data_IF_421443417203
#
_entry.id   IF_421443417203
#
_cell.length_a   1.000
_cell.length_b   1.000
_cell.length_c   1.000
_cell.angle_alpha   90.00
_cell.angle_beta   90.00
_cell.angle_gamma   90.00
#
_symmetry.space_group_name_H-M   'P 1'
#
loop_
_entity.id
_entity.type
_entity.pdbx_description
1 polymer ?
#
# COMPACT_ATOMS: atom_id res chain seq x y z
N UNK A 1 16.11 -58.47 -57.92
CA UNK A 1 16.98 -57.04 -59.15
C UNK A 1 15.85 -55.74 -59.46
N UNK A 2 16.95 -54.84 -58.57
CA UNK A 2 17.62 -54.09 -59.23
C UNK A 2 16.70 -52.75 -59.90
N UNK A 3 16.92 -51.29 -59.49
CA UNK A 3 17.09 -50.10 -60.09
C UNK A 3 16.81 -49.41 -59.10
N UNK A 4 17.10 -48.35 -58.36
CA UNK A 4 18.30 -47.61 -57.99
C UNK A 4 17.71 -46.13 -59.07
N UNK A 5 17.23 -45.48 -58.35
CA UNK A 5 18.14 -43.70 -58.33
C UNK A 5 16.96 -42.62 -57.84
N UNK A 6 17.84 -42.13 -56.36
CA UNK A 6 18.52 -40.94 -56.48
C UNK A 6 17.45 -39.52 -56.44
N UNK A 7 17.20 -38.69 -55.43
CA UNK A 7 18.49 -37.55 -54.24
C UNK A 7 17.12 -37.38 -53.92
N UNK A 8 17.54 -36.37 -52.63
CA UNK A 8 17.69 -35.40 -52.21
C UNK A 8 17.72 -35.59 -50.56
N UNK A 9 19.58 -35.47 -50.52
CA UNK A 9 19.53 -35.00 -48.35
C UNK A 9 19.33 -33.87 -48.19
N UNK A 10 18.94 -33.54 -47.06
CA UNK A 10 18.59 -32.18 -46.64
C UNK A 10 19.28 -32.63 -44.96
N UNK A 11 21.21 -32.39 -45.41
CA UNK A 11 21.85 -31.95 -44.12
C UNK A 11 21.57 -30.75 -43.68
N UNK A 12 20.69 -30.64 -42.40
CA UNK A 12 20.52 -29.56 -41.65
C UNK A 12 22.01 -29.71 -40.86
N UNK A 13 22.98 -28.52 -41.03
CA UNK A 13 24.09 -28.34 -40.44
C UNK A 13 24.35 -27.25 -39.44
N UNK A 14 24.03 -27.23 -38.08
CA UNK A 14 25.13 -26.14 -37.53
C UNK A 14 24.25 -25.59 -37.07
N UNK A 15 23.60 -24.78 -36.20
CA UNK A 15 23.25 -23.56 -35.32
C UNK A 15 24.37 -23.78 -33.87
N UNK A 16 24.95 -22.84 -33.94
CA UNK A 16 26.23 -23.01 -32.81
C UNK A 16 25.17 -22.62 -31.50
N UNK A 17 25.60 -23.39 -30.31
CA UNK A 17 25.53 -22.88 -29.09
C UNK A 17 26.20 -21.51 -29.18
N UNK A 18 25.38 -20.31 -29.53
CA UNK A 18 25.63 -19.13 -28.66
C UNK A 18 24.77 -18.95 -27.63
N UNK A 19 25.51 -19.26 -26.69
CA UNK A 19 24.98 -18.56 -25.17
C UNK A 19 24.84 -17.18 -25.22
N UNK A 20 23.72 -16.36 -25.45
CA UNK A 20 23.99 -15.21 -25.45
C UNK A 20 24.48 -14.84 -23.78
N UNK A 21 25.29 -14.78 -23.34
CA UNK A 21 25.78 -14.22 -21.95
C UNK A 21 24.62 -13.04 -22.30
N UNK A 22 23.49 -12.74 -21.59
CA UNK A 22 23.02 -11.34 -21.14
C UNK A 22 23.90 -10.49 -20.43
N UNK A 23 24.78 -9.84 -21.24
CA UNK A 23 25.63 -8.07 -20.38
C UNK A 23 24.21 -7.56 -19.93
N UNK A 24 23.92 -7.66 -18.78
CA UNK A 24 23.78 -6.60 -17.60
C UNK A 24 24.34 -5.00 -17.43
N UNK A 25 23.43 -4.14 -18.23
CA UNK A 25 23.87 -3.21 -18.39
C UNK A 25 23.24 -2.36 -17.13
N UNK A 26 23.93 -1.93 -16.60
CA UNK A 26 23.57 -1.20 -15.03
C UNK A 26 23.84 0.13 -14.77
N UNK A 27 22.68 1.31 -13.86
CA UNK A 27 23.17 2.66 -13.94
C UNK A 27 23.24 3.46 -12.39
N UNK A 28 24.15 3.64 -12.27
CA UNK A 28 25.40 3.68 -10.93
C UNK A 28 26.19 5.06 -11.19
N UNK A 29 27.03 5.15 -9.99
CA UNK A 29 28.45 5.81 -10.33
C UNK A 29 29.02 4.85 -11.68
N UNK A 30 29.27 5.84 -12.63
CA UNK A 30 29.86 5.04 -14.14
C UNK A 30 31.23 5.78 -13.59
N UNK A 31 32.06 4.37 -13.14
CA UNK A 31 33.29 4.54 -13.18
C UNK A 31 34.39 4.71 -14.54
N UNK A 32 35.04 5.58 -14.96
CA UNK A 32 35.91 5.69 -15.72
C UNK A 32 36.80 4.27 -16.13
N UNK A 33 36.97 3.61 -17.33
CA UNK A 33 37.55 2.73 -18.22
C UNK A 33 39.11 2.41 -17.19
N UNK A 34 39.38 1.55 -16.70
CA UNK A 34 41.21 0.93 -15.67
C UNK A 34 41.87 0.28 -17.12
N UNK A 35 43.13 1.44 -17.59
CA UNK A 35 44.01 1.00 -18.32
C UNK A 35 43.87 -0.15 -18.83
N UNK A 36 43.61 -0.95 -19.52
CA UNK A 36 43.99 -2.27 -20.49
C UNK A 36 42.47 -2.91 -19.92
N UNK A 37 41.23 -2.52 -19.13
CA UNK A 37 40.26 -3.44 -18.90
C UNK A 37 39.31 -2.77 -19.90
N UNK A 38 38.89 -3.71 -20.46
CA UNK A 38 37.14 -4.08 -21.62
C UNK A 38 36.33 -3.51 -21.02
N UNK A 39 35.99 -3.93 -19.93
CA UNK A 39 34.86 -4.34 -19.33
C UNK A 39 35.11 -2.79 -17.99
N UNK A 40 33.47 -2.31 -17.69
CA UNK A 40 33.98 -1.33 -17.13
C UNK A 40 33.81 -1.32 -15.07
N UNK A 41 34.31 -1.04 -14.17
CA UNK A 41 34.03 -1.87 -13.04
C UNK A 41 32.28 -1.53 -12.21
N UNK A 42 31.59 -2.61 -11.91
CA UNK A 42 30.60 -2.71 -10.97
C UNK A 42 30.92 -2.03 -9.82
N UNK A 43 29.77 -1.23 -9.13
CA UNK A 43 29.66 -0.58 -7.80
C UNK A 43 28.48 -0.85 -7.36
N UNK A 44 28.59 -1.27 -6.26
CA UNK A 44 27.34 -1.65 -5.64
C UNK A 44 26.79 -1.08 -4.80
N UNK A 45 25.40 -0.24 -4.03
CA UNK A 45 25.04 1.03 -3.03
C UNK A 45 24.64 -0.06 -1.76
N UNK A 46 25.48 0.62 -1.37
CA UNK A 46 25.25 -0.61 0.38
C UNK A 46 23.90 -0.23 0.77
N UNK A 47 23.64 1.27 0.89
CA UNK A 47 22.57 1.97 1.45
C UNK A 47 21.78 3.07 0.65
N UNK A 48 20.32 3.48 0.76
CA UNK A 48 19.64 4.46 -0.24
C UNK A 48 19.10 4.69 0.90
N UNK A 49 18.81 6.02 1.27
CA UNK A 49 18.34 6.84 2.18
C UNK A 49 18.09 8.14 1.76
N UNK A 50 16.46 8.70 1.98
CA UNK A 50 15.90 9.19 1.01
C UNK A 50 14.77 10.25 2.15
N UNK A 51 14.98 11.25 2.55
CA UNK A 51 14.29 12.39 3.29
C UNK A 51 13.82 12.96 2.51
N UNK A 52 12.41 12.95 2.60
CA UNK A 52 11.41 14.42 2.07
C UNK A 52 10.81 14.97 2.65
N UNK A 53 10.59 16.86 2.73
CA UNK A 53 9.95 17.03 3.07
C UNK A 53 9.44 18.23 2.23
N UNK A 54 7.67 17.79 2.48
CA UNK A 54 6.56 18.74 1.21
C UNK A 54 5.94 19.26 2.28
N UNK A 55 6.40 20.72 2.23
CA UNK A 55 5.32 22.01 2.31
C UNK A 55 4.62 22.12 1.66
N UNK A 56 2.87 22.17 1.62
CA UNK A 56 1.95 22.27 0.49
C UNK A 56 2.43 21.81 -0.76
N UNK A 57 2.65 22.11 -1.95
CA UNK A 57 3.10 21.64 -3.58
C UNK A 57 4.66 21.82 -3.20
N UNK A 58 5.81 22.26 -2.69
CA UNK A 58 6.59 22.59 -2.68
C UNK A 58 7.56 20.93 -1.92
N UNK A 59 7.99 19.78 -2.70
CA UNK A 59 8.51 18.88 -1.93
C UNK A 59 10.45 19.35 -2.11
N UNK A 60 11.26 19.26 -0.89
CA UNK A 60 12.56 19.21 -0.36
C UNK A 60 12.85 17.61 -0.33
N UNK A 61 13.98 17.46 -1.41
CA UNK A 61 14.43 15.73 -0.95
C UNK A 61 15.69 15.67 -0.60
N UNK A 62 15.98 15.09 0.12
CA UNK A 62 17.51 14.76 0.30
C UNK A 62 17.67 13.58 0.05
N UNK A 63 18.71 12.97 -0.47
CA UNK A 63 19.61 11.79 -0.78
C UNK A 63 20.63 11.52 -0.21
N UNK A 64 20.97 10.12 0.54
CA UNK A 64 22.35 9.63 1.19
C UNK A 64 22.27 8.40 0.42
N UNK A 65 23.76 8.35 0.09
CA UNK A 65 24.01 6.85 -0.49
C UNK A 65 25.30 6.57 -0.10
N UNK A 66 25.87 5.07 0.19
CA UNK A 66 26.58 4.67 -0.12
C UNK A 66 27.21 3.72 -1.37
N UNK A 67 28.33 3.84 -2.05
CA UNK A 67 28.63 2.83 -2.91
C UNK A 67 29.85 2.12 -2.37
N UNK A 68 30.02 1.49 -2.75
CA UNK A 68 31.24 0.30 -2.10
C UNK A 68 31.98 -0.39 -3.55
N UNK A 69 33.17 0.30 -3.39
CA UNK A 69 34.34 -0.70 -4.57
C UNK A 69 34.84 -1.61 -3.86
N UNK A 70 34.67 -2.85 -4.63
CA UNK A 70 35.20 -4.06 -4.56
C UNK A 70 36.53 -4.33 -5.12
N UNK A 71 37.14 -3.89 -6.15
CA UNK A 71 38.23 -3.75 -6.71
C UNK A 71 39.37 -2.94 -5.42
N UNK A 72 40.78 -4.05 -5.40
CA UNK A 72 41.83 -3.51 -5.55
C UNK A 72 42.64 -1.85 -5.72
N UNK A 73 42.06 -1.08 -6.47
CA UNK A 73 42.05 0.16 -6.94
C UNK A 73 40.92 1.21 -6.85
N UNK A 74 41.63 2.22 -6.39
CA UNK A 74 40.66 3.45 -6.54
C UNK A 74 39.97 3.90 -7.57
N UNK A 75 38.82 4.33 -7.80
CA UNK A 75 38.25 4.51 -9.13
C UNK A 75 37.62 5.89 -9.09
N UNK A 76 37.40 6.71 -10.25
CA UNK A 76 36.89 7.99 -10.22
C UNK A 76 35.61 7.49 -11.49
N UNK A 77 34.29 8.44 -11.43
CA UNK A 77 33.44 7.61 -12.14
C UNK A 77 32.66 9.17 -11.88
N UNK A 78 31.69 9.22 -12.97
CA UNK A 78 30.40 10.25 -12.96
C UNK A 78 29.29 9.37 -12.19
N UNK A 79 28.67 10.51 -11.24
CA UNK A 79 27.13 10.40 -10.40
C UNK A 79 26.48 10.68 -11.78
N UNK A 80 25.52 9.68 -11.31
CA UNK A 80 24.11 10.68 -12.70
C UNK A 80 23.14 9.94 -12.13
N UNK A 81 22.14 11.20 -12.00
CA UNK A 81 20.49 10.92 -11.18
C UNK A 81 19.76 11.97 -12.05
N UNK A 82 18.51 11.16 -12.48
CA UNK A 82 17.33 11.62 -13.00
C UNK A 82 16.68 12.83 -11.65
N UNK A 83 16.38 14.02 -12.73
CA UNK A 83 15.57 15.04 -12.06
C UNK A 83 14.89 15.12 -12.48
N UNK A 84 13.39 15.53 -11.28
CA UNK A 84 12.53 16.28 -12.13
C UNK A 84 12.29 17.09 -12.75
N UNK A 85 11.46 17.35 -14.65
CA UNK A 85 11.93 18.57 -15.33
C UNK A 85 12.32 19.88 -14.81
N UNK A 86 11.27 20.15 -13.12
CA UNK A 86 11.40 21.50 -12.85
C UNK A 86 11.76 21.20 -11.59
N UNK A 87 12.91 20.88 -11.17
CA UNK A 87 13.78 20.75 -10.27
C UNK A 87 14.40 21.14 -10.16
N UNK A 88 14.74 22.18 -8.67
CA UNK A 88 16.54 23.23 -8.46
C UNK A 88 16.78 22.28 -7.70
N UNK A 89 18.47 21.95 -8.37
CA UNK A 89 19.58 20.97 -7.48
C UNK A 89 19.94 22.24 -6.44
N UNK A 90 20.08 22.18 -5.06
CA UNK A 90 20.66 22.86 -4.26
C UNK A 90 22.22 22.59 -3.86
N UNK A 91 22.21 21.16 -3.43
CA UNK A 91 23.77 21.00 -3.69
C UNK A 91 24.05 19.03 -3.66
N UNK A 92 25.43 19.13 -4.11
CA UNK A 92 25.77 17.98 -4.00
C UNK A 92 27.07 18.04 -3.25
N UNK A 93 27.27 16.57 -2.56
CA UNK A 93 28.65 16.75 -1.67
C UNK A 93 28.69 15.10 -1.65
N UNK A 94 30.17 14.76 -1.50
CA UNK A 94 30.89 13.42 -1.19
C UNK A 94 31.77 13.29 0.38
N UNK A 95 31.69 12.82 0.82
CA UNK A 95 32.91 12.33 1.86
C UNK A 95 33.92 11.95 1.52
N UNK A 96 35.04 12.41 2.28
CA UNK A 96 36.46 12.09 1.88
C UNK A 96 37.12 12.54 3.21
N UNK A 97 37.58 11.44 3.98
CA UNK A 97 37.96 10.70 5.64
C UNK A 97 36.89 11.72 6.44
N UNK A 98 36.02 11.45 5.93
CA UNK A 98 34.55 11.61 7.17
C UNK A 98 34.05 12.97 7.35
N UNK A 99 34.81 13.70 6.04
CA UNK A 99 34.55 15.60 5.54
C UNK A 99 33.89 15.30 4.86
N UNK A 100 32.64 16.24 5.04
CA UNK A 100 31.81 16.79 3.74
C UNK A 100 32.15 17.59 3.25
N UNK A 101 31.98 17.38 1.67
CA UNK A 101 33.02 17.98 0.82
C UNK A 101 32.04 18.50 -0.74
N UNK A 102 31.92 19.75 -0.83
CA UNK A 102 30.31 20.04 -1.57
C UNK A 102 31.40 19.97 -2.95
N UNK A 103 30.58 19.56 -3.87
CA UNK A 103 31.07 18.81 -5.08
C UNK A 103 30.79 20.03 -6.83
N UNK A 104 31.66 20.16 -7.25
CA UNK A 104 31.10 21.35 -8.73
C UNK A 104 30.27 20.36 -9.14
N UNK A 105 29.21 20.69 -9.59
CA UNK A 105 28.44 20.32 -10.03
C UNK A 105 28.81 20.57 -11.80
N UNK A 106 28.75 19.50 -12.99
CA UNK A 106 28.28 19.82 -14.10
C UNK A 106 27.60 20.16 -15.31
N UNK A 107 27.44 21.52 -15.94
CA UNK A 107 27.00 22.15 -16.81
C UNK A 107 26.11 21.36 -17.51
N UNK A 108 24.91 21.32 -17.82
CA UNK A 108 24.22 20.53 -18.64
C UNK A 108 24.38 20.33 -20.42
N UNK A 109 25.03 21.33 -21.21
CA UNK A 109 25.76 20.87 -22.05
C UNK A 109 26.94 20.41 -22.66
N UNK A 110 27.95 20.56 -22.01
CA UNK A 110 29.20 19.65 -21.58
C UNK A 110 29.02 17.88 -21.29
N UNK A 111 27.57 17.75 -20.85
CA UNK A 111 27.33 16.34 -20.40
C UNK A 111 26.10 15.48 -21.32
N UNK A 112 25.76 16.24 -22.20
CA UNK A 112 24.98 15.45 -22.63
C UNK A 112 25.53 14.45 -24.05
N UNK A 113 26.86 14.95 -24.50
CA UNK A 113 26.88 14.13 -25.35
C UNK A 113 27.65 13.04 -24.93
N UNK A 114 28.69 13.01 -23.49
CA UNK A 114 29.21 12.21 -22.89
C UNK A 114 27.91 10.87 -22.08
N UNK A 115 26.73 12.02 -21.79
CA UNK A 115 26.09 10.92 -21.61
C UNK A 115 25.14 10.26 -22.25
N UNK A 116 24.52 10.69 -23.41
CA UNK A 116 24.39 9.59 -24.38
C UNK A 116 24.59 8.64 -25.10
N UNK A 117 26.22 8.85 -25.06
CA UNK A 117 27.27 8.02 -25.58
C UNK A 117 27.63 7.11 -24.79
N UNK A 118 27.45 7.28 -22.72
CA UNK A 118 27.68 5.84 -21.99
C UNK A 118 26.35 5.07 -22.06
N UNK A 119 24.91 6.14 -22.30
CA UNK A 119 23.63 5.10 -22.37
C UNK A 119 23.91 4.32 -23.60
N UNK A 120 23.69 5.20 -25.31
CA UNK A 120 24.22 4.24 -26.16
C UNK A 120 25.15 2.81 -26.09
N UNK A 121 25.98 3.26 -25.24
CA UNK A 121 26.55 1.93 -24.91
C UNK A 121 26.53 0.72 -24.25
N UNK A 122 25.92 1.26 -22.88
CA UNK A 122 25.66 0.37 -21.89
C UNK A 122 24.43 -0.52 -22.33
N UNK A 123 24.05 0.33 -23.72
CA UNK A 123 22.14 -0.35 -24.22
C UNK A 123 21.25 -0.85 -22.94
N UNK A 124 21.57 -0.11 -21.67
CA UNK A 124 20.50 -0.56 -20.80
C UNK A 124 19.02 0.00 -21.06
N UNK A 125 17.84 -0.65 -20.87
CA UNK A 125 16.63 -0.15 -20.93
C UNK A 125 16.28 0.80 -20.44
N UNK A 126 16.73 0.28 -19.08
CA UNK A 126 16.39 0.92 -17.70
C UNK A 126 16.87 2.91 -17.71
N UNK A 127 18.15 2.87 -18.20
CA UNK A 127 18.91 4.05 -18.14
C UNK A 127 18.23 5.04 -20.01
N UNK A 128 17.50 4.57 -20.84
CA UNK A 128 16.97 4.76 -21.87
C UNK A 128 15.23 5.32 -21.53
N UNK A 129 15.27 4.72 -20.54
CA UNK A 129 13.50 5.41 -19.82
C UNK A 129 13.81 7.03 -19.54
N UNK A 130 14.81 7.45 -19.15
CA UNK A 130 15.68 8.62 -18.49
C UNK A 130 15.96 9.19 -19.49
N UNK A 131 16.57 9.36 -20.85
CA UNK A 131 17.12 10.39 -21.46
C UNK A 131 16.56 11.82 -21.71
N UNK A 132 15.25 12.02 -21.82
CA UNK A 132 14.30 12.75 -22.37
C UNK A 132 13.69 13.36 -20.92
N UNK A 133 14.21 12.95 -19.66
CA UNK A 133 14.59 14.37 -18.59
C UNK A 133 15.75 14.57 -17.84
N UNK A 134 15.95 15.99 -17.49
CA UNK A 134 16.99 16.50 -16.87
C UNK A 134 17.57 15.53 -15.85
N UNK A 135 18.91 15.90 -15.81
CA UNK A 135 19.57 14.85 -15.11
C UNK A 135 21.02 15.09 -14.36
N UNK A 136 20.92 15.09 -13.19
CA UNK A 136 21.94 15.57 -12.33
C UNK A 136 23.19 14.69 -12.38
N UNK A 137 24.41 15.22 -13.19
CA UNK A 137 25.43 14.95 -13.22
C UNK A 137 27.08 15.66 -12.15
N UNK A 138 27.65 14.96 -12.01
CA UNK A 138 28.97 15.57 -10.91
C UNK A 138 29.71 14.26 -10.82
N UNK A 139 31.28 14.97 -10.79
CA UNK A 139 32.66 13.36 -10.83
C UNK A 139 32.59 13.48 -9.26
N UNK A 140 33.17 12.08 -8.83
CA UNK A 140 33.17 11.35 -8.19
C UNK A 140 34.28 11.22 -7.92
N UNK A 141 35.21 11.55 -7.14
CA UNK A 141 36.54 10.83 -6.97
C UNK A 141 37.67 11.08 -5.62
N UNK A 142 37.96 10.39 -5.03
CA UNK A 142 38.40 9.35 -5.21
C UNK A 142 37.61 8.23 -4.78
N UNK A 143 36.95 6.90 -5.32
CA UNK A 143 36.29 5.86 -4.57
C UNK A 143 36.83 5.10 -3.91
N UNK A 144 37.36 4.81 -2.74
CA UNK A 144 38.47 4.15 -2.28
C UNK A 144 38.52 2.73 -2.63
N UNK A 145 39.77 1.81 -2.98
CA UNK A 145 40.08 0.22 -3.19
C UNK A 145 39.60 -0.22 -1.95
N UNK A 146 38.89 -1.23 -2.04
CA UNK A 146 37.89 -2.02 -1.20
C UNK A 146 37.16 -1.43 -0.30
N UNK A 147 36.38 -0.06 -0.40
CA UNK A 147 36.27 1.32 0.62
C UNK A 147 35.00 1.17 0.07
N UNK A 148 34.34 2.66 0.98
CA UNK A 148 33.28 3.27 0.67
C UNK A 148 33.15 4.90 -0.05
N UNK A 149 32.48 5.02 -0.62
CA UNK A 149 32.08 6.60 -1.13
C UNK A 149 30.62 6.94 -0.75
N UNK A 150 30.92 7.70 0.53
CA UNK A 150 29.20 8.37 0.45
C UNK A 150 29.12 9.37 -0.21
N UNK A 151 27.86 9.84 -1.20
CA UNK A 151 27.27 11.17 -1.11
C UNK A 151 26.24 11.43 -1.01
N UNK A 152 25.77 12.91 -1.33
CA UNK A 152 24.23 13.08 -0.59
C UNK A 152 24.25 14.40 -1.86
N UNK A 153 23.22 14.38 -2.16
CA UNK A 153 22.03 14.99 -3.25
C UNK A 153 20.74 15.64 -2.32
N UNK A 154 21.26 16.68 -2.77
CA UNK A 154 19.30 17.77 -2.00
C UNK A 154 19.02 18.49 -3.78
N UNK A 155 17.79 18.67 -3.68
CA UNK A 155 16.87 19.07 -4.44
C UNK A 155 15.85 19.46 -4.31
N UNK A 156 14.93 20.21 -4.75
CA UNK A 156 13.41 20.74 -4.71
C UNK A 156 12.75 20.80 -5.91
N UNK A 157 11.43 20.16 -5.43
CA UNK A 157 10.56 20.61 -6.57
C UNK A 157 9.23 21.33 -6.35
N UNK A 158 8.55 21.39 -7.76
CA UNK A 158 6.99 22.19 -7.39
C UNK A 158 6.09 21.14 -7.52
N UNK A 159 5.70 20.03 -6.75
CA UNK A 159 4.93 18.89 -7.34
C UNK A 159 3.64 18.95 -7.43
N UNK A 160 3.33 18.71 -8.93
CA UNK A 160 1.78 18.34 -9.57
C UNK A 160 0.55 18.06 -9.05
N UNK A 161 0.23 18.77 -8.52
CA UNK A 161 -1.20 18.58 -8.11
C UNK A 161 -2.86 18.93 -9.01
N UNK A 162 -3.18 17.79 -9.54
CA UNK A 162 -4.75 18.28 -10.11
C UNK A 162 -5.52 17.59 -9.74
N UNK A 163 -6.90 18.29 -9.91
CA UNK A 163 -7.94 18.05 -8.87
C UNK A 163 -7.92 17.67 -7.22
N UNK A 164 -6.91 18.11 -6.82
CA UNK A 164 -6.99 18.14 -5.26
C UNK A 164 -6.06 17.28 -5.14
N UNK A 165 -5.42 15.95 -6.11
CA UNK A 165 -4.47 14.76 -5.87
C UNK A 165 -3.22 15.33 -6.31
N UNK A 166 -2.17 15.41 -5.31
CA UNK A 166 -0.83 16.09 -5.58
C UNK A 166 0.39 14.15 -5.82
N UNK A 167 0.77 14.42 -6.36
CA UNK A 167 1.44 12.99 -6.84
C UNK A 167 3.43 13.81 -6.70
N UNK A 168 3.95 12.86 -5.60
CA UNK A 168 4.99 12.47 -5.10
C UNK A 168 5.95 11.42 -6.08
N UNK A 169 6.93 11.51 -6.90
CA UNK A 169 7.40 10.54 -8.05
C UNK A 169 8.97 10.87 -7.91
N UNK A 170 9.57 9.30 -7.39
CA UNK A 170 10.92 9.59 -7.17
C UNK A 170 11.72 8.14 -7.95
N UNK A 171 12.55 8.38 -8.71
CA UNK A 171 13.29 7.89 -9.62
C UNK A 171 14.30 6.14 -8.87
N UNK A 172 13.32 5.36 -7.80
CA UNK A 172 13.75 4.28 -7.11
C UNK A 172 14.14 3.37 -8.14
N UNK A 173 13.76 3.07 -9.38
CA UNK A 173 13.89 1.82 -10.04
C UNK A 173 15.30 1.67 -10.46
N UNK A 174 16.11 3.08 -11.20
CA UNK A 174 17.39 3.24 -11.32
C UNK A 174 18.32 2.57 -9.97
N UNK A 175 17.84 2.41 -9.06
CA UNK A 175 19.10 1.52 -8.00
C UNK A 175 19.13 0.01 -7.92
N UNK A 176 18.15 -0.01 -9.12
CA UNK A 176 17.78 -1.59 -8.98
C UNK A 176 19.43 -2.16 -9.72
N UNK A 177 20.09 -1.00 -10.33
CA UNK A 177 21.18 -1.85 -11.00
C UNK A 177 22.62 -1.38 -10.46
N UNK A 178 22.74 -1.59 -8.85
CA UNK A 178 23.51 -1.78 -7.88
C UNK A 178 24.34 -3.39 -8.55
N UNK A 179 25.39 -3.52 -8.81
CA UNK A 179 25.78 -4.91 -8.51
C UNK A 179 25.05 -5.64 -8.33
N UNK A 180 25.35 -5.16 -6.48
CA UNK A 180 24.61 -6.27 -5.78
C UNK A 180 22.86 -6.10 -4.63
N UNK A 181 22.42 -6.71 -4.08
CA UNK A 181 21.22 -6.11 -3.72
C UNK A 181 21.50 -5.02 -2.61
N UNK A 182 20.70 -3.64 -2.75
CA UNK A 182 20.94 -2.68 -1.44
C UNK A 182 20.61 -3.66 -0.22
N UNK A 183 21.71 -3.57 0.66
CA UNK A 183 21.26 -3.99 2.40
C UNK A 183 20.41 -3.23 3.15
N UNK A 184 19.91 -2.07 2.19
CA UNK A 184 18.79 -1.00 2.88
C UNK A 184 18.30 0.05 2.07
N UNK A 185 17.43 0.28 2.13
CA UNK A 185 16.13 1.55 1.05
C UNK A 185 15.32 1.73 2.50
N UNK A 186 15.41 3.58 2.94
CA UNK A 186 15.13 4.47 3.42
C UNK A 186 13.74 5.15 2.96
N UNK A 187 12.78 5.40 2.72
CA UNK A 187 12.09 6.57 2.25
C UNK A 187 11.14 7.09 3.10
N UNK A 188 11.65 8.77 3.68
CA UNK A 188 10.73 9.27 4.67
C UNK A 188 10.36 9.86 4.10
N UNK A 189 8.97 10.70 4.30
CA UNK A 189 8.84 11.61 3.75
C UNK A 189 7.63 12.28 4.67
N UNK A 190 7.64 13.39 5.06
CA UNK A 190 6.44 14.55 5.96
C UNK A 190 6.12 15.13 4.87
N UNK A 191 5.06 14.97 5.39
CA UNK A 191 3.69 16.55 4.56
C UNK A 191 2.85 17.39 5.65
N UNK A 192 2.93 18.41 5.19
CA UNK A 192 2.63 19.58 5.81
C UNK A 192 1.90 19.87 5.27
N UNK A 193 0.34 20.26 5.13
CA UNK A 193 -0.61 21.27 3.97
C UNK A 193 -1.42 22.32 4.69
N UNK A 194 -1.87 23.50 4.53
CA UNK A 194 -2.38 24.38 4.44
C UNK A 194 -3.67 23.44 4.58
N UNK A 195 -4.14 22.69 3.71
CA UNK A 195 -5.41 22.22 3.21
C UNK A 195 -5.64 20.71 3.97
N UNK A 196 -6.67 20.36 4.38
CA UNK A 196 -6.23 18.86 5.49
C UNK A 196 -6.25 18.06 4.31
N UNK A 197 -4.96 16.75 4.72
CA UNK A 197 -4.85 15.84 3.94
C UNK A 197 -5.41 14.19 4.09
N UNK A 198 -6.06 14.21 3.08
CA UNK A 198 -7.40 13.07 3.18
C UNK A 198 -7.31 11.45 2.87
N UNK A 199 -6.27 11.65 1.86
CA UNK A 199 -5.86 10.04 1.93
C UNK A 199 -4.35 10.42 1.33
N UNK A 200 -3.86 9.06 1.87
CA UNK A 200 -2.17 9.22 1.32
C UNK A 200 -2.09 7.57 0.92
N UNK A 201 -1.71 7.21 -0.27
CA UNK A 201 -1.13 6.12 -1.16
C UNK A 201 0.05 6.08 -1.82
N UNK A 202 0.73 4.60 -1.97
CA UNK A 202 1.53 4.66 -2.97
C UNK A 202 0.60 3.25 -3.51
N UNK A 203 0.96 3.69 -5.32
CA UNK A 203 0.46 2.24 -6.10
C UNK A 203 1.66 1.16 -6.11
N UNK A 204 2.52 2.01 -6.16
CA UNK A 204 3.86 1.57 -6.25
C UNK A 204 4.65 0.18 -5.21
N UNK A 205 4.45 0.33 -3.87
CA UNK A 205 5.12 0.48 -3.24
C UNK A 205 4.07 0.29 -1.83
N UNK A 206 4.27 -0.76 -0.66
CA UNK A 206 3.65 -0.72 0.58
C UNK A 206 4.40 -0.27 1.69
N UNK A 207 3.24 1.03 1.86
CA UNK A 207 3.91 2.34 2.90
C UNK A 207 3.33 2.35 4.11
N UNK A 208 3.93 2.66 4.88
CA UNK A 208 3.43 2.90 6.45
C UNK A 208 2.75 4.38 6.79
N UNK A 209 1.92 4.35 7.04
CA UNK A 209 1.32 6.32 7.71
C UNK A 209 1.09 6.45 8.49
N UNK A 210 1.73 7.12 9.09
CA UNK A 210 1.27 7.66 10.42
C UNK A 210 0.75 9.30 10.32
N UNK A 211 -0.22 9.30 10.56
CA UNK A 211 -1.15 10.64 11.00
C UNK A 211 -0.68 11.59 12.06
N UNK A 212 -0.04 12.65 11.45
CA UNK A 212 -0.19 13.54 13.10
C UNK A 212 -1.27 14.14 13.74
N UNK A 213 -1.74 14.90 12.40
CA UNK A 213 -3.20 15.53 12.47
C UNK A 213 -3.69 15.61 11.01
N UNK A 214 -5.12 16.35 10.86
CA UNK A 214 -5.76 16.69 9.77
C UNK A 214 -4.48 17.49 8.89
N UNK A 215 -3.45 17.88 8.75
CA UNK A 215 -2.82 18.93 8.32
C UNK A 215 -1.07 18.22 8.17
N UNK A 216 -0.66 17.05 9.02
CA UNK A 216 0.15 16.59 8.91
C UNK A 216 0.08 15.24 8.72
N UNK A 217 1.31 14.55 7.87
CA UNK A 217 1.68 13.21 7.95
C UNK A 217 3.05 12.89 7.48
N UNK A 218 3.40 11.68 7.96
CA UNK A 218 4.43 11.28 7.55
C UNK A 218 4.56 9.79 7.51
N UNK A 219 5.37 9.16 6.04
CA UNK A 219 5.11 8.28 5.23
C UNK A 219 6.53 7.64 5.52
N UNK A 220 6.37 6.63 6.01
CA UNK A 220 7.73 5.46 5.93
C UNK A 220 7.46 4.40 4.61
N UNK A 221 8.86 4.17 4.33
CA UNK A 221 9.26 2.92 3.16
C UNK A 221 10.06 2.27 3.46
N UNK A 222 10.02 0.89 3.61
CA UNK A 222 11.47 0.64 4.16
C UNK A 222 11.67 -0.79 3.44
N UNK A 223 12.95 -1.53 3.31
CA UNK A 223 13.12 -2.42 2.59
C UNK A 223 14.48 -2.63 2.66
N UNK A 224 14.87 -4.50 2.97
CA UNK A 224 16.33 -5.03 2.95
C UNK A 224 16.26 -5.80 1.92
N UNK A 225 18.02 -5.75 1.85
CA UNK A 225 18.28 -6.80 0.87
C UNK A 225 17.93 -6.53 -0.47
N UNK A 226 17.80 -5.90 -1.43
CA UNK A 226 17.00 -5.74 -2.53
C UNK A 226 17.32 -4.81 -3.59
N UNK A 227 16.69 -5.49 -4.80
CA UNK A 227 17.05 -4.91 -6.66
C UNK A 227 15.86 -3.94 -6.66
N UNK A 228 15.54 -2.76 -6.22
CA UNK A 228 14.27 -1.97 -6.82
C UNK A 228 13.94 -2.26 -7.94
N UNK A 229 12.87 -2.72 -8.73
CA UNK A 229 12.32 -2.90 -10.04
C UNK A 229 11.05 -1.57 -10.41
N UNK A 230 10.97 -0.74 -9.61
CA UNK A 230 10.04 0.35 -9.63
C UNK A 230 10.57 1.48 -9.47
N UNK A 231 10.06 3.05 -9.65
CA UNK A 231 9.83 4.03 -9.16
C UNK A 231 8.82 3.71 -8.20
N UNK A 232 9.45 4.97 -7.16
CA UNK A 232 8.74 5.15 -6.28
C UNK A 232 7.18 6.26 -6.62
N UNK A 233 6.30 5.80 -6.03
CA UNK A 233 5.15 7.03 -6.31
C UNK A 233 4.11 7.21 -5.23
N UNK A 234 4.10 8.41 -4.62
CA UNK A 234 3.17 8.78 -3.50
C UNK A 234 1.98 9.91 -3.75
N UNK A 235 0.84 9.28 -4.23
CA UNK A 235 0.02 10.38 -3.74
C UNK A 235 -0.95 10.30 -2.32
N UNK A 236 -1.45 11.65 -2.54
CA UNK A 236 -1.67 12.24 -1.67
C UNK A 236 -2.83 12.80 -1.60
N UNK A 237 -4.16 13.93 -1.01
CA UNK A 237 -5.19 14.38 -1.21
C UNK A 237 -5.32 15.25 -0.68
N UNK A 238 -5.57 16.42 -0.98
CA UNK A 238 -5.92 17.80 0.07
C UNK A 238 -7.47 18.15 -0.27
N UNK A 239 -8.12 18.45 0.70
CA UNK A 239 -9.41 19.08 0.65
C UNK A 239 -10.22 19.93 2.00
N UNK A 240 -10.19 20.52 1.60
CA UNK A 240 -11.20 21.44 2.74
C UNK A 240 -12.38 21.05 3.11
N UNK A 241 -13.21 20.18 2.43
CA UNK A 241 -14.56 19.65 3.03
C UNK A 241 -14.36 18.46 4.10
N UNK A 242 -15.39 18.06 4.27
CA UNK A 242 -15.42 17.10 5.02
C UNK A 242 -14.90 15.82 4.61
N UNK A 243 -15.56 15.30 3.52
CA UNK A 243 -15.33 14.15 2.89
C UNK A 243 -14.14 14.60 1.78
N UNK A 244 -13.06 14.00 1.26
CA UNK A 244 -12.00 14.27 0.05
C UNK A 244 -12.93 12.95 -1.18
N UNK A 245 -13.16 13.91 -2.16
CA UNK A 245 -13.94 13.26 -3.56
C UNK A 245 -12.48 13.98 -4.30
N UNK A 246 -11.79 12.76 -5.27
CA UNK A 246 -10.96 13.34 -6.42
C UNK A 246 -11.76 12.68 -7.04
N UNK A 247 -11.63 13.08 -8.39
CA UNK A 247 -11.93 12.64 -9.84
C UNK A 247 -10.67 12.99 -11.09
N UNK A 248 -10.34 11.43 -11.39
CA UNK A 248 -9.08 11.91 -12.62
C UNK A 248 -9.86 11.52 -13.44
N UNK A 249 -10.01 11.83 -15.08
CA UNK A 249 -10.68 11.58 -15.60
C UNK A 249 -9.77 11.52 -17.51
N UNK A 250 -9.32 10.69 -18.35
CA UNK A 250 -9.04 10.76 -19.27
C UNK A 250 -9.41 9.64 -20.07
N UNK A 251 -9.68 10.35 -21.39
CA UNK A 251 -10.46 10.31 -22.64
C UNK A 251 -9.33 10.40 -23.78
N UNK A 252 -9.18 9.13 -25.16
CA UNK A 252 -8.75 8.86 -25.78
C UNK A 252 -9.49 8.03 -26.42
N UNK A 253 -10.39 9.00 -27.91
CA UNK A 253 -10.95 8.52 -29.23
C UNK A 253 -12.30 8.50 -28.53
N UNK A 254 -13.44 7.16 -29.05
CA UNK A 254 -14.23 6.91 -27.65
C UNK A 254 -14.29 6.24 -26.80
N UNK A 255 -13.19 6.08 -26.49
CA UNK A 255 -13.28 5.12 -24.74
C UNK A 255 -12.71 6.23 -23.61
N UNK A 256 -12.96 6.08 -22.68
CA UNK A 256 -12.55 6.82 -21.89
C UNK A 256 -12.16 6.28 -20.22
N UNK A 257 -11.41 6.59 -19.16
CA UNK A 257 -10.96 6.37 -18.15
C UNK A 257 -11.23 7.08 -17.20
N UNK A 258 -11.70 6.88 -15.97
CA UNK A 258 -11.85 7.72 -14.46
C UNK A 258 -11.60 6.77 -13.40
N UNK A 259 -10.70 7.44 -12.37
CA UNK A 259 -10.00 7.46 -10.92
C UNK A 259 -11.16 8.16 -10.07
N UNK A 260 -11.98 7.51 -9.61
CA UNK A 260 -12.47 8.30 -8.49
C UNK A 260 -12.37 7.86 -6.82
N UNK A 261 -11.43 8.67 -6.37
CA UNK A 261 -11.27 8.46 -5.32
C UNK A 261 -11.74 9.16 -4.35
N UNK A 262 -12.44 8.35 -3.13
CA UNK A 262 -13.26 8.82 -2.20
C UNK A 262 -12.58 8.54 -1.08
N UNK A 263 -12.42 9.26 -0.08
CA UNK A 263 -11.66 9.52 1.27
C UNK A 263 -12.46 10.22 2.70
N UNK A 264 -13.58 9.48 3.23
CA UNK A 264 -14.29 9.77 4.52
C UNK A 264 -13.39 10.13 5.57
N UNK A 265 -14.44 10.71 6.50
CA UNK A 265 -13.24 11.24 7.87
C UNK A 265 -12.84 9.92 7.76
N UNK A 266 -11.52 10.24 9.06
CA UNK A 266 -11.09 8.81 9.78
C UNK A 266 -11.17 9.05 10.88
N UNK A 267 -11.87 9.91 11.86
CA UNK A 267 -12.32 10.46 12.95
C UNK A 267 -13.69 11.05 12.62
N UNK A 268 -14.87 9.77 13.30
CA UNK A 268 -16.46 10.15 13.47
C UNK A 268 -16.54 10.56 14.88
N UNK A 269 -16.89 11.67 15.42
CA UNK A 269 -16.98 11.82 16.61
C UNK A 269 -18.17 10.89 17.35
N UNK A 270 -18.69 10.22 18.08
CA UNK A 270 -19.66 9.35 18.52
C UNK A 270 -20.59 10.37 18.43
N UNK A 271 -20.90 11.68 18.79
CA UNK A 271 -22.51 12.01 18.23
C UNK A 271 -22.94 12.08 17.09
N UNK A 272 -21.71 12.34 15.99
CA UNK A 272 -22.39 12.34 14.66
C UNK A 272 -22.06 10.49 14.19
N UNK A 273 -22.10 9.51 15.06
CA UNK A 273 -22.18 8.15 14.38
C UNK A 273 -24.13 8.15 14.38
N UNK A 274 -24.37 7.71 12.87
CA UNK A 274 -26.05 7.44 12.74
C UNK A 274 -26.63 6.75 13.85
N UNK A 275 -27.49 6.91 14.30
CA UNK A 275 -27.94 5.84 15.18
C UNK A 275 -28.52 4.38 14.48
N UNK A 276 -28.28 3.30 15.06
CA UNK A 276 -28.69 1.96 14.82
C UNK A 276 -30.01 1.55 15.53
N UNK A 277 -30.28 0.25 14.77
CA UNK A 277 -31.41 -0.91 15.34
C UNK A 277 -30.77 -2.22 14.87
N UNK A 278 -30.56 -2.57 16.33
CA UNK A 278 -29.30 -3.37 16.16
C UNK A 278 -30.35 -5.11 17.09
N UNK A 279 -30.81 -6.23 16.16
CA UNK A 279 -31.19 -7.37 17.17
C UNK A 279 -29.98 -8.18 17.53
N UNK A 280 -29.88 -8.73 18.72
CA UNK A 280 -28.91 -9.80 18.92
C UNK A 280 -29.55 -11.02 19.32
N UNK A 281 -28.93 -12.29 18.31
CA UNK A 281 -29.86 -13.30 18.19
C UNK A 281 -28.86 -14.48 18.80
N UNK A 282 -29.08 -15.08 19.65
CA UNK A 282 -28.18 -15.64 20.54
C UNK A 282 -28.57 -17.20 20.88
N UNK A 283 -27.87 -18.76 20.28
CA UNK A 283 -27.92 -19.57 20.05
C UNK A 283 -27.93 -20.04 21.78
N UNK A 284 -28.78 -20.56 22.46
CA UNK A 284 -29.03 -21.68 24.05
C UNK A 284 -29.43 -22.70 23.33
N UNK A 285 -28.88 -23.38 22.80
CA UNK A 285 -29.04 -24.77 22.36
C UNK A 285 -28.53 -25.51 23.09
N UNK A 286 -28.48 -26.96 23.59
CA UNK A 286 -27.66 -27.73 24.26
C UNK A 286 -26.35 -28.23 24.06
N UNK A 287 -25.99 -27.68 22.76
CA UNK A 287 -24.53 -27.81 22.39
C UNK A 287 -23.48 -26.77 22.96
N UNK A 288 -24.30 -25.15 23.04
CA UNK A 288 -23.44 -24.21 23.77
C UNK A 288 -23.13 -24.42 25.36
N UNK A 289 -23.31 -25.71 25.94
CA UNK A 289 -23.43 -25.66 27.21
C UNK A 289 -21.87 -25.78 27.34
N UNK A 290 -21.74 -25.08 29.10
CA UNK A 290 -20.33 -24.87 29.80
C UNK A 290 -19.72 -23.62 29.50
N UNK A 291 -18.23 -23.75 28.72
CA UNK A 291 -17.40 -22.64 28.31
C UNK A 291 -18.32 -21.34 27.60
N UNK A 292 -18.75 -22.15 26.39
CA UNK A 292 -19.22 -21.65 24.98
C UNK A 292 -20.81 -20.06 25.40
N UNK A 293 -21.03 -21.41 26.35
CA UNK A 293 -22.69 -20.00 26.78
C UNK A 293 -22.28 -18.73 27.52
N UNK A 294 -21.30 -19.40 28.35
CA UNK A 294 -20.41 -18.45 29.06
C UNK A 294 -19.63 -17.28 28.10
N UNK A 295 -18.86 -17.58 27.56
CA UNK A 295 -18.53 -16.78 26.50
C UNK A 295 -19.18 -15.51 25.65
N UNK A 296 -20.17 -16.47 25.16
CA UNK A 296 -21.23 -16.07 24.02
C UNK A 296 -22.28 -14.62 25.33
N UNK A 297 -22.28 -15.13 26.29
CA UNK A 297 -23.05 -14.42 27.30
C UNK A 297 -21.93 -13.01 27.14
N UNK A 298 -21.38 -13.27 28.05
CA UNK A 298 -19.73 -12.07 28.07
C UNK A 298 -19.89 -11.05 26.90
N UNK A 299 -19.74 -11.92 25.67
CA UNK A 299 -19.54 -11.10 24.75
C UNK A 299 -20.91 -9.94 24.51
N UNK A 300 -22.41 -10.89 24.66
CA UNK A 300 -23.13 -10.03 24.22
C UNK A 300 -23.57 -8.69 25.64
N UNK A 301 -23.15 -9.06 26.82
CA UNK A 301 -22.86 -8.06 27.69
C UNK A 301 -22.15 -6.96 27.55
N UNK A 302 -20.35 -7.23 26.84
CA UNK A 302 -19.93 -6.43 26.65
C UNK A 302 -20.75 -5.58 25.26
N UNK A 303 -21.09 -6.48 24.49
CA UNK A 303 -21.78 -5.49 22.92
C UNK A 303 -22.97 -4.39 23.64
N UNK A 304 -23.64 -4.83 24.60
CA UNK A 304 -25.01 -3.76 25.22
C UNK A 304 -24.31 -2.77 26.15
N UNK A 305 -23.42 -2.98 26.72
CA UNK A 305 -22.44 -2.14 27.31
C UNK A 305 -21.92 -0.62 26.60
N UNK A 306 -21.77 -1.52 25.39
CA UNK A 306 -21.08 -0.54 24.47
C UNK A 306 -21.88 0.07 23.08
N UNK A 307 -23.45 0.09 23.13
CA UNK A 307 -24.18 0.37 22.84
C UNK A 307 -24.20 2.12 22.99
N UNK A 308 -24.20 2.78 21.73
CA UNK A 308 -24.83 4.26 21.49
C UNK A 308 -25.86 4.80 22.52
N UNK A 309 -25.82 6.25 22.96
CA UNK A 309 -27.19 6.14 23.42
C UNK A 309 -28.38 6.39 22.84
N UNK A 310 -27.97 7.20 21.25
CA UNK A 310 -29.51 6.74 20.86
C UNK A 310 -29.66 5.58 19.59
N UNK A 311 -28.80 4.46 20.00
CA UNK A 311 -29.27 2.97 19.27
C UNK A 311 -30.70 2.90 20.15
N UNK A 312 -30.96 1.94 19.46
CA UNK A 312 -32.15 0.82 20.03
C UNK A 312 -32.07 -0.57 19.54
N UNK A 313 -32.01 -1.59 20.57
CA UNK A 313 -31.80 -2.74 20.63
C UNK A 313 -32.93 -3.89 21.05
N UNK A 314 -32.82 -5.36 20.62
CA UNK A 314 -33.39 -5.94 20.78
C UNK A 314 -32.63 -7.47 21.17
N UNK A 315 -33.11 -8.22 21.88
CA UNK A 315 -32.51 -9.76 22.43
C UNK A 315 -33.81 -10.89 21.79
N UNK A 316 -32.87 -11.61 21.15
CA UNK A 316 -33.72 -13.11 21.04
C UNK A 316 -32.68 -14.25 21.65
N UNK A 317 -32.98 -15.02 22.43
CA UNK A 317 -32.58 -16.40 22.62
C UNK A 317 -33.04 -17.14 21.85
N UNK A 318 -32.72 -18.29 21.52
CA UNK A 318 -33.25 -19.22 20.58
C UNK A 318 -32.99 -20.48 21.11
N UNK A 319 -33.15 -21.53 20.84
CA UNK A 319 -33.11 -23.14 20.96
C UNK A 319 -34.13 -23.71 20.54
N UNK A 320 -35.01 -24.79 20.97
CA UNK A 320 -36.35 -24.66 20.53
C UNK A 320 -37.40 -23.94 20.61
N UNK A 321 -37.39 -23.15 21.51
CA UNK A 321 -38.18 -21.80 20.89
C UNK A 321 -37.52 -20.70 21.04
N UNK A 322 -38.49 -19.46 20.45
CA UNK A 322 -37.89 -18.32 20.38
C UNK A 322 -38.48 -17.57 21.32
N UNK A 323 -37.49 -17.15 22.51
CA UNK A 323 -37.37 -15.95 23.49
C UNK A 323 -36.93 -14.66 23.26
N UNK A 324 -37.96 -13.77 22.77
CA UNK A 324 -37.59 -12.32 22.84
C UNK A 324 -37.93 -11.41 24.29
N UNK A 325 -36.81 -11.24 24.31
CA UNK A 325 -36.58 -9.38 25.41
C UNK A 325 -37.70 -8.83 25.22
N UNK A 326 -37.98 -8.20 24.06
CA UNK A 326 -39.01 -7.41 23.55
C UNK A 326 -39.86 -8.02 22.07
N UNK A 327 -40.72 -7.56 21.86
CA UNK A 327 -41.21 -7.62 20.74
C UNK A 327 -41.06 -6.20 20.06
N UNK A 328 -40.67 -4.74 20.35
CA UNK A 328 -40.27 -3.92 20.00
C UNK A 328 -38.51 -3.52 20.20
N UNK A 329 -38.01 -3.00 19.33
CA UNK A 329 -37.06 -2.26 19.35
C UNK A 329 -36.90 -1.15 20.99
N UNK A 330 -36.26 -1.68 21.86
CA UNK A 330 -36.03 -0.73 22.84
C UNK A 330 -34.55 0.22 22.62
N UNK A 331 -35.06 1.70 23.17
CA UNK A 331 -34.23 2.76 23.32
C UNK A 331 -32.95 1.77 24.34
N UNK A 332 -31.35 2.51 23.82
CA UNK A 332 -30.42 2.22 24.75
C UNK A 332 -29.97 3.02 26.07
N UNK A 333 -31.07 2.89 26.81
CA UNK A 333 -31.12 3.67 28.16
C UNK A 333 -31.03 2.56 29.26
N UNK A 334 -30.72 3.27 30.34
CA UNK A 334 -30.34 2.67 31.37
C UNK A 334 -30.98 1.50 31.73
N UNK A 335 -32.48 2.01 32.26
CA UNK A 335 -33.81 0.84 32.40
C UNK A 335 -33.57 -0.18 31.29
N UNK A 336 -33.71 0.07 30.07
CA UNK A 336 -33.82 -1.78 28.84
C UNK A 336 -31.85 -2.05 28.89
N UNK A 337 -30.87 -1.18 29.50
CA UNK A 337 -29.67 -2.14 29.50
C UNK A 337 -30.26 -2.97 30.76
N UNK A 338 -30.14 -2.39 31.68
CA UNK A 338 -30.93 -3.32 32.90
C UNK A 338 -31.71 -4.52 32.67
N UNK A 339 -32.67 -4.45 32.42
CA UNK A 339 -33.56 -5.60 32.03
C UNK A 339 -32.71 -6.40 31.09
N UNK A 340 -31.95 -6.04 29.74
CA UNK A 340 -31.22 -6.76 28.84
C UNK A 340 -30.47 -7.72 29.06
N UNK A 341 -29.61 -7.19 30.49
CA UNK A 341 -28.55 -7.74 31.10
C UNK A 341 -28.65 -9.14 32.32
N UNK A 342 -30.09 -8.60 32.90
CA UNK A 342 -31.05 -9.79 33.57
C UNK A 342 -31.16 -10.66 32.78
N UNK A 343 -31.63 -10.39 31.29
CA UNK A 343 -32.07 -11.43 30.43
C UNK A 343 -31.18 -12.21 30.25
N UNK A 344 -29.76 -11.59 29.65
CA UNK A 344 -28.92 -12.70 29.33
C UNK A 344 -28.17 -13.20 30.65
N UNK A 345 -28.42 -12.57 31.90
CA UNK A 345 -27.77 -13.64 32.92
C UNK A 345 -28.75 -14.47 33.25
N UNK A 346 -30.09 -14.63 32.74
CA UNK A 346 -31.15 -15.64 32.81
C UNK A 346 -30.84 -17.15 32.03
N UNK A 347 -30.25 -16.45 30.83
CA UNK A 347 -29.81 -17.53 29.80
C UNK A 347 -29.02 -18.88 30.12
N UNK A 348 -29.75 -19.97 29.98
CA UNK A 348 -28.97 -21.03 29.78
C UNK A 348 -29.26 -22.31 28.91
N UNK A 349 -28.21 -22.89 28.69
CA UNK A 349 -28.35 -23.80 27.57
C UNK A 349 -28.60 -25.21 27.59
N UNK A 350 -29.96 -25.61 26.72
CA UNK A 350 -30.53 -26.39 26.72
C UNK A 350 -31.60 -26.52 25.51
N UNK A 351 -32.28 -27.76 25.16
CA UNK A 351 -33.17 -27.65 23.58
C UNK A 351 -31.95 -27.86 22.51
N UNK A 352 -32.44 -27.90 21.58
CA UNK A 352 -32.17 -28.08 20.14
C UNK A 352 -31.96 -26.30 19.27
N UNK A 353 -31.83 -26.28 18.06
CA UNK A 353 -31.49 -25.21 17.10
C UNK A 353 -32.40 -24.88 16.25
N UNK A 354 -33.32 -23.52 16.02
CA UNK A 354 -33.97 -23.44 15.43
C UNK A 354 -33.98 -21.99 15.15
N UNK A 355 -32.81 -21.86 14.35
CA UNK A 355 -32.20 -21.31 13.43
C UNK A 355 -33.09 -20.41 12.44
N UNK A 356 -34.00 -20.82 12.06
CA UNK A 356 -35.19 -20.15 11.18
C UNK A 356 -36.20 -19.13 11.94
N UNK A 357 -36.93 -19.64 12.57
CA UNK A 357 -37.60 -18.59 13.26
C UNK A 357 -37.05 -17.33 14.20
N UNK A 358 -35.71 -17.84 14.70
CA UNK A 358 -35.10 -16.79 14.88
C UNK A 358 -34.75 -15.70 14.22
N UNK A 359 -34.05 -16.14 13.39
CA UNK A 359 -34.15 -14.84 12.12
C UNK A 359 -35.22 -14.04 11.58
N UNK A 360 -36.53 -14.92 11.37
CA UNK A 360 -37.42 -14.56 10.87
C UNK A 360 -37.61 -13.40 12.03
N UNK A 361 -38.20 -14.02 13.16
CA UNK A 361 -38.42 -12.57 14.20
C UNK A 361 -37.72 -11.56 14.27
N UNK A 362 -36.40 -11.61 14.26
CA UNK A 362 -35.32 -10.96 14.29
C UNK A 362 -35.82 -9.40 13.49
N UNK A 363 -35.53 -10.61 11.84
CA UNK A 363 -36.18 -9.45 10.46
C UNK A 363 -37.46 -8.52 10.93
N UNK A 364 -38.38 -9.54 11.90
CA UNK A 364 -39.63 -8.74 12.09
C UNK A 364 -39.55 -7.69 12.98
N UNK A 365 -39.00 -7.88 13.79
CA UNK A 365 -38.39 -7.06 15.05
C UNK A 365 -37.96 -5.29 14.59
N UNK A 366 -36.75 -5.66 13.64
CA UNK A 366 -36.66 -4.83 12.83
C UNK A 366 -37.13 -3.85 11.47
N UNK A 367 -38.61 -4.52 11.09
CA UNK A 367 -39.29 -4.22 10.26
C UNK A 367 -40.28 -2.81 10.37
N UNK A 368 -40.01 -2.00 9.57
CA UNK A 368 -40.68 -0.73 10.31
C UNK A 368 -39.57 0.63 10.10
N UNK A 369 -38.21 0.23 10.80
CA UNK A 369 -36.92 1.00 10.70
C UNK A 369 -36.54 1.55 9.20
N UNK A 370 -36.47 2.73 9.63
CA UNK A 370 -35.71 3.43 8.47
C UNK A 370 -34.20 3.54 8.81
N UNK A 371 -33.72 3.38 9.83
CA UNK A 371 -32.46 3.52 10.64
C UNK A 371 -31.41 2.41 10.04
N UNK A 372 -30.02 2.26 10.06
CA UNK A 372 -29.31 1.73 9.74
C UNK A 372 -29.50 -0.08 10.84
N UNK A 373 -30.28 -0.60 10.08
CA UNK A 373 -30.38 -1.79 10.63
C UNK A 373 -29.09 -3.15 10.72
N UNK A 374 -29.10 -3.64 11.78
CA UNK A 374 -28.07 -4.93 12.05
C UNK A 374 -28.50 -6.35 12.48
N UNK A 375 -28.47 -7.12 12.15
CA UNK A 375 -28.86 -8.63 13.02
C UNK A 375 -27.23 -9.20 13.29
N UNK A 376 -26.95 -9.47 14.51
CA UNK A 376 -25.98 -9.64 14.92
C UNK A 376 -25.84 -11.35 15.45
N UNK A 377 -26.13 -12.42 14.93
CA UNK A 377 -26.69 -13.90 14.88
C UNK A 377 -25.49 -14.56 15.69
N UNK A 378 -25.18 -15.13 16.69
CA UNK A 378 -24.65 -16.40 17.56
C UNK A 378 -24.58 -17.87 17.62
N UNK A 379 -24.06 -18.57 16.68
CA UNK A 379 -24.48 -19.94 16.85
C UNK A 379 -23.46 -21.16 16.93
N UNK A 380 -22.86 -22.27 17.88
CA UNK A 380 -22.22 -22.92 17.51
C UNK A 380 -22.87 -23.97 16.58
N UNK A 381 -24.06 -23.97 16.27
CA UNK A 381 -24.47 -25.39 15.71
C UNK A 381 -25.06 -24.91 13.92
N UNK A 382 -25.81 -26.31 13.85
CA UNK A 382 -26.64 -26.41 12.69
C UNK A 382 -27.98 -26.58 13.46
N UNK A 383 -29.07 -25.73 12.03
CA UNK A 383 -30.26 -26.17 12.37
C UNK A 383 -30.97 -27.65 12.82
N UNK A 384 -31.51 -27.62 14.20
CA UNK A 384 -32.31 -29.41 14.05
C UNK A 384 -33.29 -29.19 14.85
N UNK A 385 -34.22 -27.81 14.84
CA UNK A 385 -35.59 -27.98 15.43
C UNK A 385 -36.23 -26.88 14.03
N UNK A 386 -37.53 -27.03 13.73
CA UNK A 386 -38.29 -26.14 12.77
C UNK A 386 -37.72 -26.46 10.96
N UNK A 387 -37.53 -25.21 10.76
CA UNK A 387 -36.81 -25.64 9.70
C UNK A 387 -35.50 -25.63 9.11
N UNK A 388 -35.19 -26.87 9.10
CA UNK A 388 -33.30 -27.27 9.23
C UNK A 388 -32.70 -27.29 7.39
N UNK A 389 -33.74 -27.52 6.57
CA UNK A 389 -32.97 -27.30 5.65
C UNK A 389 -32.13 -26.13 5.02
N UNK A 390 -31.21 -26.07 5.21
CA UNK A 390 -30.39 -24.51 4.90
C UNK A 390 -30.47 -23.78 3.93
N UNK A 391 -31.10 -24.36 2.48
CA UNK A 391 -31.78 -23.57 1.28
C UNK A 391 -33.21 -22.76 1.79
N UNK A 392 -34.07 -23.30 2.72
CA UNK A 392 -35.25 -23.23 2.92
C UNK A 392 -34.65 -21.88 3.96
N UNK A 393 -34.19 -21.99 4.96
CA UNK A 393 -33.98 -21.13 5.63
C UNK A 393 -33.33 -19.75 4.68
N UNK A 394 -32.19 -19.89 3.97
CA UNK A 394 -31.85 -18.57 3.46
C UNK A 394 -33.04 -17.85 2.27
N UNK A 395 -33.71 -18.36 1.61
CA UNK A 395 -35.14 -18.82 0.95
C UNK A 395 -36.18 -17.67 1.97
N UNK A 396 -36.49 -18.15 3.00
CA UNK A 396 -37.40 -17.54 4.17
C UNK A 396 -36.59 -16.19 4.56
N UNK A 397 -35.21 -16.29 4.80
CA UNK A 397 -34.98 -14.76 5.38
C UNK A 397 -34.84 -14.05 4.23
N UNK A 398 -34.66 -14.20 3.20
CA UNK A 398 -34.59 -13.40 2.03
C UNK A 398 -35.58 -12.84 1.75
N UNK A 399 -37.10 -13.84 2.23
CA UNK A 399 -38.66 -13.71 1.49
C UNK A 399 -39.10 -12.52 2.58
N UNK A 400 -38.48 -12.83 3.78
CA UNK A 400 -38.69 -11.78 5.20
C UNK A 400 -38.02 -10.50 5.03
N UNK A 401 -36.88 -10.51 4.61
CA UNK A 401 -36.09 -8.95 4.03
C UNK A 401 -36.52 -8.16 3.43
N UNK A 402 -37.17 -8.46 2.38
CA UNK A 402 -37.48 -7.69 1.25
C UNK A 402 -38.86 -6.43 1.88
#
# INVERSE_FOLDING_TARGET
MKAKNLTLVFIIILCLNCTIKLVNGDGIIIPDPLPGIVEKPELSIKYHHVNVSITDQYAETEIDQVFQNPYATDLEGTYIFPIPEKASVHSFSMFVDGEEIKAELLEKEKASQLYEEIVRKLRDPALLEYIDRDTLRARVYPIPANGEKRVKLKYSEILKCDFNVCRYWYPLKIEGLSAKPLEEILIKIRIKSKRAIKAIYSPTHSISVKRINDHEAEVYYEANNVKPSKDFELYYTLSAKEFGVSLLAHKTGKEGFFMLLIAPKVEIPKAKIAPKDIVFVIDTSGSMSGKKIAQAKNALKFCIENLNEKDRFSLIAFSTEVEKLSQELLPANKENLDKALSFIDAIEASGGTNINDALIAAIKILSGSDRQKAIIFLTDGKPTVGVTSTEKILKNVREANN
#
